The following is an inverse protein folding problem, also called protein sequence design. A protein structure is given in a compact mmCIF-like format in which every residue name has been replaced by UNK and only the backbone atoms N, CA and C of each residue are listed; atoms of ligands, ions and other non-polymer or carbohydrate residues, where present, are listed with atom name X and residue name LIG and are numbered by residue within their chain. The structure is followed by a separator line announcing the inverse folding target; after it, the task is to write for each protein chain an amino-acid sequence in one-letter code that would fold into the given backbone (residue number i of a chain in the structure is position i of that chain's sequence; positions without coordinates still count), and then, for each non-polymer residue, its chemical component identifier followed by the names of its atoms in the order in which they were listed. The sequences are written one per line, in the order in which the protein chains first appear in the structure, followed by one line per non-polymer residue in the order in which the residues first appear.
data_IF_427424939487
#
_entry.id   IF_427424939487
#
_cell.length_a   1.000
_cell.length_b   1.000
_cell.length_c   1.000
_cell.angle_alpha   90.00
_cell.angle_beta   90.00
_cell.angle_gamma   90.00
#
_symmetry.space_group_name_H-M   'P 1'
#
loop_
_entity.id
_entity.type
_entity.pdbx_description
1 polymer ?
#
# COMPACT_ATOMS: atom_id res chain seq x y z
N UNK A 1 20.43 -0.56 0.78
CA UNK A 1 20.21 -0.95 1.89
C UNK A 1 19.24 -0.07 2.83
N UNK A 2 17.90 -0.72 3.08
CA UNK A 2 17.01 0.11 3.49
C UNK A 2 16.67 -0.14 4.91
N UNK A 3 17.18 -0.23 6.02
CA UNK A 3 17.59 0.29 7.19
C UNK A 3 16.36 1.08 7.99
N UNK A 4 15.44 0.54 8.60
CA UNK A 4 14.75 1.42 9.87
C UNK A 4 14.07 2.25 9.36
N UNK A 5 13.53 2.96 8.50
CA UNK A 5 12.56 4.35 8.21
C UNK A 5 11.50 3.47 8.86
N UNK A 6 11.41 3.95 10.15
CA UNK A 6 10.37 4.08 11.15
C UNK A 6 9.25 5.36 10.57
N UNK A 7 8.26 5.15 9.81
CA UNK A 7 7.68 6.40 9.70
C UNK A 7 6.13 6.37 10.62
N UNK A 8 6.23 7.73 10.64
CA UNK A 8 5.00 8.02 11.65
C UNK A 8 3.87 7.39 11.63
N UNK A 9 3.25 7.20 10.00
CA UNK A 9 2.18 6.57 9.31
C UNK A 9 2.62 5.64 8.36
N UNK A 10 1.70 4.52 8.78
CA UNK A 10 1.86 3.37 7.67
C UNK A 10 0.55 3.32 7.20
N UNK A 11 0.12 3.36 6.21
CA UNK A 11 -1.08 2.97 5.06
C UNK A 11 -0.98 1.86 4.53
N UNK A 12 -1.99 1.06 4.38
CA UNK A 12 -1.97 -0.25 4.25
C UNK A 12 -3.15 -0.08 3.01
N UNK A 13 -3.16 -0.22 1.60
CA UNK A 13 -3.92 -0.52 0.70
C UNK A 13 -3.93 -1.56 0.19
N UNK A 14 -4.87 -2.39 0.82
CA UNK A 14 -5.52 -3.91 0.17
C UNK A 14 -6.42 -3.55 -1.15
N UNK A 15 -5.53 -4.14 -2.06
CA UNK A 15 -6.42 -3.99 -3.76
C UNK A 15 -6.81 -5.09 -4.51
N UNK A 16 -7.92 -5.45 -5.08
CA UNK A 16 -8.12 -6.63 -5.78
C UNK A 16 -8.84 -6.28 -6.95
N UNK A 17 -8.43 -6.73 -8.35
CA UNK A 17 -8.78 -6.18 -9.74
C UNK A 17 -9.17 -4.26 -9.37
N UNK A 18 -8.28 -4.20 -9.03
CA UNK A 18 -7.72 -2.29 -9.17
C UNK A 18 -8.63 -1.38 -10.70
N UNK A 19 -8.37 -0.76 -10.16
CA UNK A 19 -9.08 0.04 -11.15
C UNK A 19 -9.81 1.97 -10.45
N UNK A 20 -10.41 2.16 -10.91
CA UNK A 20 -10.52 3.88 -10.46
C UNK A 20 -10.87 4.17 -8.96
N UNK A 21 -10.82 3.54 -8.03
CA UNK A 21 -10.88 3.76 -7.06
C UNK A 21 -9.69 3.59 -6.46
N UNK A 22 -8.54 3.14 -6.84
CA UNK A 22 -7.31 2.94 -6.43
C UNK A 22 -6.22 4.32 -6.74
N UNK A 23 -6.92 4.97 -8.09
CA UNK A 23 -6.47 6.15 -8.29
C UNK A 23 -6.56 7.05 -6.80
N UNK A 24 -8.05 6.89 -6.95
CA UNK A 24 -8.82 8.42 -6.17
C UNK A 24 -7.89 7.74 -4.68
N UNK A 25 -7.96 6.02 -4.49
CA UNK A 25 -7.45 6.44 -3.09
C UNK A 25 -6.04 6.76 -2.80
N UNK A 26 -4.96 7.01 -4.14
CA UNK A 26 -3.60 7.53 -3.82
C UNK A 26 -3.80 8.56 -4.00
N UNK A 27 -4.82 9.28 -4.56
CA UNK A 27 -4.90 10.81 -5.40
C UNK A 27 -5.23 11.47 -3.32
N UNK A 28 -6.04 10.65 -3.04
CA UNK A 28 -6.17 11.14 -1.67
C UNK A 28 -4.98 11.04 -0.60
N UNK A 29 -3.93 10.28 -0.85
CA UNK A 29 -3.11 10.20 -0.15
C UNK A 29 -2.00 11.33 -0.38
N UNK A 30 -1.56 11.35 -2.12
CA UNK A 30 -1.01 12.40 -2.56
C UNK A 30 -1.26 13.85 -1.97
N UNK A 31 -2.81 14.27 -1.50
CA UNK A 31 -3.62 15.54 -1.59
C UNK A 31 -2.85 15.92 -0.13
N UNK A 32 -2.82 15.01 1.08
CA UNK A 32 -2.76 14.99 2.06
C UNK A 32 -1.52 16.12 2.68
N UNK A 33 -2.21 16.88 3.66
CA UNK A 33 -1.01 18.04 4.00
C UNK A 33 0.03 17.50 4.95
N UNK A 34 0.32 16.56 5.35
CA UNK A 34 1.45 15.86 6.07
C UNK A 34 2.27 15.71 5.00
N UNK A 35 3.50 16.11 5.74
CA UNK A 35 4.70 15.59 5.06
C UNK A 35 4.80 14.41 4.63
N UNK A 36 5.27 14.33 3.25
CA UNK A 36 5.27 12.29 2.39
C UNK A 36 6.39 11.81 2.99
N UNK A 37 7.57 12.54 3.29
CA UNK A 37 8.39 11.67 3.81
C UNK A 37 7.83 11.20 5.53
N UNK A 38 6.50 11.45 6.06
CA UNK A 38 6.08 10.90 7.44
C UNK A 38 5.38 9.84 7.16
N UNK A 39 5.05 9.46 6.10
CA UNK A 39 4.11 8.24 5.77
C UNK A 39 4.72 7.43 4.77
N UNK A 40 4.35 5.99 5.05
CA UNK A 40 4.39 5.09 3.90
C UNK A 40 3.36 4.37 3.65
N UNK A 41 3.20 3.95 2.37
CA UNK A 41 2.23 3.56 1.58
C UNK A 41 2.20 2.29 1.08
N UNK A 42 1.64 1.02 1.97
CA UNK A 42 1.89 -0.30 1.22
C UNK A 42 0.65 -0.90 0.31
N UNK A 43 1.00 -1.27 -0.96
CA UNK A 43 -0.45 -1.37 -1.52
C UNK A 43 0.64 -2.90 -1.98
N UNK A 44 -1.03 -3.46 -1.53
CA UNK A 44 -1.01 -5.06 -1.34
C UNK A 44 -2.09 -5.24 -2.82
N UNK A 45 -1.68 -5.86 -3.87
CA UNK A 45 -2.90 -6.86 -4.87
C UNK A 45 -2.70 -7.49 -4.19
N UNK A 46 -4.39 -7.90 -3.86
CA UNK A 46 -4.72 -9.67 -3.67
C UNK A 46 -5.38 -9.85 -5.14
N UNK A 47 -4.89 -11.24 -5.55
CA UNK A 47 -5.43 -12.18 -6.79
C UNK A 47 -4.64 -12.09 -7.76
N UNK A 48 -4.68 -12.01 -8.38
CA UNK A 48 -4.16 -12.08 -10.05
C UNK A 48 -3.48 -11.16 -9.81
N UNK A 49 -1.95 -11.66 -10.71
CA UNK A 49 -1.15 -10.86 -10.84
C UNK A 49 -1.23 -9.67 -12.66
N UNK A 50 -1.54 -10.85 -13.09
CA UNK A 50 -1.86 -10.50 -14.54
C UNK A 50 -3.69 -10.37 -14.51
N UNK A 51 -4.37 -9.11 -15.88
CA UNK A 51 -3.58 -8.02 -15.97
C UNK A 51 -3.15 -6.67 -15.36
N UNK A 52 -3.40 -6.74 -13.37
CA UNK A 52 -3.42 -5.95 -12.24
C UNK A 52 -1.91 -5.35 -12.22
N UNK A 53 -0.82 -5.95 -12.20
CA UNK A 53 0.34 -5.54 -11.57
C UNK A 53 1.10 -4.85 -12.22
N UNK A 54 0.69 -4.82 -13.72
CA UNK A 54 1.48 -3.44 -14.48
C UNK A 54 0.77 -2.55 -14.89
N UNK A 55 -0.68 -2.65 -14.25
CA UNK A 55 -1.55 -1.22 -14.33
C UNK A 55 -1.13 -0.60 -13.09
N UNK A 56 -0.97 -1.41 -11.82
CA UNK A 56 -0.83 -0.62 -10.53
C UNK A 56 0.84 -0.22 -10.61
N UNK A 57 1.37 -0.70 -11.07
CA UNK A 57 2.64 -0.07 -11.20
C UNK A 57 3.15 1.09 -12.14
N UNK A 58 2.09 0.89 -13.42
CA UNK A 58 1.93 2.22 -13.89
C UNK A 58 0.76 3.21 -13.29
N UNK A 59 0.63 3.41 -12.42
CA UNK A 59 -0.32 4.25 -11.62
C UNK A 59 0.23 4.61 -10.79
N UNK A 60 1.12 4.18 -9.85
CA UNK A 60 1.99 4.41 -8.63
C UNK A 60 3.45 5.14 -9.40
N UNK A 61 3.47 5.28 -11.08
CA UNK A 61 4.35 6.51 -11.20
C UNK A 61 4.07 7.85 -10.57
N UNK A 62 3.20 7.87 -11.13
CA UNK A 62 2.42 9.24 -11.38
C UNK A 62 2.09 10.08 -9.71
N UNK A 63 2.51 9.31 -8.55
CA UNK A 63 2.87 9.61 -6.57
C UNK A 63 3.62 9.86 -6.24
N UNK A 64 3.93 10.95 -5.66
CA UNK A 64 5.30 11.79 -5.23
C UNK A 64 5.88 10.59 -3.59
N UNK A 65 4.63 10.11 -3.12
CA UNK A 65 5.10 9.52 -1.66
C UNK A 65 5.62 8.29 -1.95
N UNK A 66 6.28 7.87 -0.41
CA UNK A 66 7.41 6.16 -0.37
C UNK A 66 6.05 5.37 -0.24
N UNK A 67 6.13 4.59 -1.68
CA UNK A 67 5.50 3.48 -1.33
C UNK A 67 6.13 2.03 -1.37
N UNK A 68 5.27 1.20 -1.50
CA UNK A 68 6.32 -0.23 -1.34
C UNK A 68 4.51 -1.54 -1.90
N UNK A 69 4.88 -1.60 -3.18
CA UNK A 69 4.23 -2.41 -3.96
C UNK A 69 4.39 -4.06 -3.48
N UNK A 70 3.56 -4.89 -3.53
CA UNK A 70 3.73 -6.37 -3.51
C UNK A 70 2.42 -7.02 -3.85
N UNK A 71 2.29 -8.81 -3.83
CA UNK A 71 1.43 -9.22 -4.57
C UNK A 71 1.02 -10.03 -4.18
N UNK A 72 0.10 -10.37 -3.40
CA UNK A 72 -0.69 -11.52 -2.32
C UNK A 72 -0.74 -13.16 -2.94
N UNK A 73 -0.11 -13.29 -4.61
CA UNK A 73 -0.46 -14.60 -5.30
C UNK A 73 -0.06 -15.93 -4.83
N UNK A 74 0.92 -16.33 -3.65
CA UNK A 74 1.47 -17.44 -3.18
C UNK A 74 2.22 -17.14 -1.72
N UNK A 75 1.61 -16.67 -0.45
CA UNK A 75 1.98 -16.97 1.06
C UNK A 75 0.80 -17.82 1.21
N UNK A 76 0.17 -19.10 1.41
CA UNK A 76 -0.14 -19.57 2.23
C UNK A 76 1.01 -19.54 3.05
N UNK A 77 0.42 -19.26 4.36
CA UNK A 77 1.69 -19.40 6.04
C UNK A 77 2.55 -18.24 6.28
N UNK A 78 2.75 -17.10 5.45
CA UNK A 78 3.62 -16.43 6.32
C UNK A 78 3.29 -14.86 6.18
N UNK A 79 1.27 -14.90 6.11
CA UNK A 79 0.69 -13.69 5.60
C UNK A 79 0.06 -12.51 6.47
N UNK A 80 0.15 -12.74 7.72
CA UNK A 80 -0.36 -11.72 8.67
C UNK A 80 1.03 -11.13 9.84
N UNK A 81 1.54 -11.95 10.56
CA UNK A 81 2.05 -11.72 11.66
C UNK A 81 3.59 -10.60 10.88
N UNK A 82 3.89 -11.16 10.14
CA UNK A 82 5.48 -10.35 9.56
C UNK A 82 4.97 -8.78 8.95
N UNK A 83 3.93 -8.48 7.99
CA UNK A 83 3.33 -7.56 7.70
C UNK A 83 2.73 -7.00 9.25
N UNK A 84 2.14 -7.15 10.06
CA UNK A 84 1.78 -6.57 11.38
C UNK A 84 2.85 -6.25 11.82
N UNK A 85 3.67 -7.22 11.87
CA UNK A 85 5.59 -6.56 12.65
C UNK A 85 6.05 -5.63 12.19
N UNK A 86 5.73 -5.15 10.60
CA UNK A 86 6.12 -3.95 10.07
C UNK A 86 5.56 -2.72 10.57
N UNK A 87 3.99 -3.18 10.02
CA UNK A 87 2.98 -2.04 10.77
C UNK A 87 3.44 -1.52 11.91
N UNK A 88 3.42 -2.26 12.77
CA UNK A 88 3.22 -1.89 14.24
C UNK A 88 4.81 -1.42 14.93
N UNK A 89 5.31 -0.92 14.22
CA UNK A 89 6.59 -0.37 14.09
C UNK A 89 5.97 1.23 13.68
N UNK A 90 5.34 0.99 12.89
CA UNK A 90 4.70 2.47 12.80
C UNK A 90 4.20 3.62 13.72
N UNK A 91 4.04 4.67 14.35
CA UNK A 91 3.33 5.52 15.28
C UNK A 91 1.77 5.13 14.99
N UNK A 92 1.35 5.15 13.93
CA UNK A 92 0.14 5.47 13.75
C UNK A 92 0.01 4.34 12.13
N UNK A 93 -1.31 3.45 12.59
CA UNK A 93 -1.50 2.82 11.13
C UNK A 93 -3.00 3.11 10.35
N UNK A 94 -3.26 2.89 9.62
CA UNK A 94 -4.18 3.40 8.68
C UNK A 94 -4.50 1.77 7.79
N UNK A 95 -5.56 1.49 7.92
CA UNK A 95 -5.86 0.32 7.15
C UNK A 95 -7.21 1.16 6.35
N UNK A 96 -7.33 1.24 4.65
CA UNK A 96 -7.71 1.74 4.40
C UNK A 96 -9.07 0.28 3.56
N UNK A 97 -9.50 0.07 4.01
CA UNK A 97 -10.53 -1.25 3.64
C UNK A 97 -11.67 -0.62 2.23
N UNK A 98 -11.20 -1.25 1.07
CA UNK A 98 -12.40 -0.75 -0.03
C UNK A 98 -13.47 -1.68 -0.15
N UNK A 99 -14.66 -1.73 0.39
CA UNK A 99 -15.53 -2.88 0.06
C UNK A 99 -15.87 -2.84 -0.95
N UNK A 100 -15.65 -3.61 -2.01
CA UNK A 100 -16.94 -3.47 -3.15
C UNK A 100 -17.53 -4.16 -2.91
N UNK A 101 -18.98 -3.44 -3.18
CA UNK A 101 -20.08 -3.43 -3.59
C UNK A 101 -20.55 -4.41 -5.28
#
# INVERSE_FOLDING_TARGET
MIEGRVSEVAVLIPTHAPGSYLEKCLKSINEQSLDKSKFLVYVALNGEESPYREYVENLLQDFFFNYVFFTWICLAFLTLETFLLKILQSRIFVLLTMTMF
#
